data_IF_534931668974
#
_entry.id   IF_534931668974
#
_cell.length_a   1.000
_cell.length_b   1.000
_cell.length_c   1.000
_cell.angle_alpha   90.00
_cell.angle_beta   90.00
_cell.angle_gamma   90.00
#
_symmetry.space_group_name_H-M   'P 1'
#
loop_
_entity.id
_entity.type
_entity.pdbx_description
1 polymer ?
#
# COMPACT_ATOMS: atom_id res chain seq x y z
N UNK A 1 6.30 19.79 -15.57
CA UNK A 1 5.09 19.41 -14.95
C UNK A 1 5.14 18.47 -13.90
N UNK A 2 4.16 19.04 -12.55
CA UNK A 2 4.76 17.68 -11.78
C UNK A 2 3.39 16.98 -11.85
N UNK A 3 3.21 15.72 -11.38
CA UNK A 3 1.88 15.00 -11.00
C UNK A 3 0.60 15.47 -10.53
N UNK A 4 0.91 16.56 -9.50
CA UNK A 4 0.13 17.12 -8.84
C UNK A 4 -0.52 18.44 -9.72
N UNK A 5 0.01 19.40 -10.40
CA UNK A 5 -0.18 19.93 -11.47
C UNK A 5 -1.17 19.47 -12.57
N UNK A 6 -0.95 18.11 -12.53
CA UNK A 6 -1.79 17.45 -13.81
C UNK A 6 -3.69 17.27 -13.19
N UNK A 7 -3.44 16.86 -11.58
CA UNK A 7 -4.53 16.53 -11.08
C UNK A 7 -4.97 17.82 -10.96
N UNK A 8 -4.55 18.98 -10.37
CA UNK A 8 -5.14 20.33 -10.11
C UNK A 8 -6.03 20.80 -11.00
N UNK A 9 -5.33 20.21 -12.35
CA UNK A 9 -5.87 21.02 -13.71
C UNK A 9 -7.14 19.88 -14.32
N UNK A 10 -7.11 18.70 -13.78
CA UNK A 10 -8.27 17.74 -14.09
C UNK A 10 -9.49 17.53 -13.64
N UNK A 11 -10.65 17.40 -14.31
CA UNK A 11 -11.69 17.13 -13.85
C UNK A 11 -12.44 15.71 -13.41
N UNK A 12 -13.20 15.51 -13.06
CA UNK A 12 -13.86 14.51 -12.40
C UNK A 12 -13.64 13.37 -14.23
N UNK A 13 -13.58 12.39 -14.18
CA UNK A 13 -13.51 11.25 -15.32
C UNK A 13 -12.15 11.39 -16.24
N UNK A 14 -10.91 12.01 -15.77
CA UNK A 14 -10.23 12.62 -16.64
C UNK A 14 -9.25 10.89 -16.68
N UNK A 15 -8.52 11.35 -17.64
CA UNK A 15 -6.99 10.45 -17.74
C UNK A 15 -6.02 11.28 -17.20
N UNK A 16 -4.88 11.35 -16.35
CA UNK A 16 -3.74 12.01 -16.51
C UNK A 16 -2.06 10.52 -17.14
N UNK A 17 -2.19 11.01 -18.19
CA UNK A 17 -0.90 9.88 -18.35
C UNK A 17 0.47 10.57 -18.48
N UNK A 18 1.01 9.75 -17.40
CA UNK A 18 2.60 10.40 -17.32
C UNK A 18 3.67 9.66 -18.37
N UNK A 19 4.43 10.49 -18.45
CA UNK A 19 5.68 10.41 -19.29
C UNK A 19 6.41 10.11 -18.50
N UNK A 20 7.79 8.90 -19.42
CA UNK A 20 8.97 8.67 -18.62
C UNK A 20 9.57 10.15 -18.40
N UNK A 21 9.93 9.69 -16.60
CA UNK A 21 10.49 10.67 -16.07
C UNK A 21 10.43 10.71 -14.93
N UNK A 22 11.59 11.02 -13.70
CA UNK A 22 11.47 11.51 -12.01
C UNK A 22 10.28 12.59 -11.77
N UNK A 23 9.60 12.16 -10.93
CA UNK A 23 8.41 12.92 -10.34
C UNK A 23 8.78 12.84 -8.72
N UNK A 24 8.28 13.76 -8.05
CA UNK A 24 8.35 14.10 -6.46
C UNK A 24 7.01 14.40 -6.12
N UNK A 25 6.41 13.34 -5.27
CA UNK A 25 5.42 13.78 -4.49
C UNK A 25 5.39 14.98 -3.20
N UNK A 26 4.58 14.84 -2.31
CA UNK A 26 3.46 14.49 -1.84
C UNK A 26 2.44 14.82 -3.45
N UNK A 27 1.16 13.61 -3.67
CA UNK A 27 0.02 13.41 -4.39
C UNK A 27 -1.27 13.44 -3.45
N UNK A 28 -2.26 14.17 -3.54
CA UNK A 28 -3.09 14.52 -3.79
C UNK A 28 -4.03 14.66 -4.74
N UNK A 29 -5.07 13.15 -4.75
CA UNK A 29 -5.73 13.49 -5.49
C UNK A 29 -7.43 14.00 -5.70
N UNK A 30 -7.23 15.16 -4.66
CA UNK A 30 -8.32 15.98 -4.76
C UNK A 30 -9.88 15.78 -4.37
N UNK A 31 -10.23 14.57 -4.29
CA UNK A 31 -11.39 13.95 -3.97
C UNK A 31 -12.00 13.76 -5.69
N UNK A 32 -10.98 13.96 -6.49
CA UNK A 32 -11.45 13.59 -7.63
C UNK A 32 -11.51 12.43 -8.68
N UNK A 33 -12.16 12.07 -9.25
CA UNK A 33 -12.20 10.83 -10.01
C UNK A 33 -11.61 10.26 -11.02
N UNK A 34 -10.30 9.87 -10.75
CA UNK A 34 -9.18 10.24 -12.13
C UNK A 34 -8.15 9.06 -12.13
N UNK A 35 -8.07 8.57 -13.42
CA UNK A 35 -7.35 7.46 -13.90
C UNK A 35 -5.97 8.17 -13.93
N UNK A 36 -4.96 7.92 -13.04
CA UNK A 36 -3.61 8.33 -13.48
C UNK A 36 -2.92 7.17 -13.57
N UNK A 37 -2.10 6.92 -14.38
CA UNK A 37 -0.98 6.05 -14.89
C UNK A 37 0.41 6.44 -16.34
N UNK A 38 1.06 5.72 -15.77
CA UNK A 38 2.14 6.28 -16.77
C UNK A 38 1.53 5.63 -18.23
N UNK A 39 2.33 5.54 -19.22
CA UNK A 39 2.44 4.86 -20.71
C UNK A 39 2.16 3.81 -20.55
N UNK A 40 2.41 2.99 -19.79
CA UNK A 40 2.07 1.81 -19.81
C UNK A 40 0.22 1.46 -19.84
N UNK A 41 -0.61 2.30 -19.67
CA UNK A 41 -2.11 2.28 -19.74
C UNK A 41 -2.18 1.96 -21.22
N UNK A 42 -1.38 2.26 -22.41
CA UNK A 42 -1.01 2.67 -23.64
C UNK A 42 -1.00 1.23 -24.33
N UNK A 43 0.02 0.21 -24.07
CA UNK A 43 0.92 -0.35 -24.98
C UNK A 43 1.08 -2.16 -23.84
N UNK A 44 0.84 -1.31 -22.46
CA UNK A 44 1.02 -2.56 -21.70
C UNK A 44 2.88 -2.78 -21.49
N UNK A 45 3.18 -2.05 -22.04
CA UNK A 45 4.79 -1.88 -22.04
C UNK A 45 5.75 -1.81 -20.89
N UNK A 46 5.97 -2.59 -20.02
CA UNK A 46 6.32 -2.66 -18.53
C UNK A 46 7.60 -1.68 -18.27
N UNK A 47 8.30 -1.43 -19.38
CA UNK A 47 9.50 -0.48 -19.48
C UNK A 47 8.70 0.68 -19.01
N UNK A 48 7.91 1.36 -19.13
CA UNK A 48 7.07 2.54 -18.58
C UNK A 48 6.98 2.85 -17.53
N UNK A 49 7.05 1.57 -16.55
CA UNK A 49 6.81 1.54 -15.09
C UNK A 49 8.08 1.93 -14.51
N UNK A 50 9.53 0.95 -15.24
CA UNK A 50 10.22 1.50 -14.51
C UNK A 50 10.97 2.63 -14.86
N UNK A 51 10.51 3.17 -15.90
CA UNK A 51 11.13 4.84 -16.43
C UNK A 51 9.94 6.06 -16.08
N UNK A 52 8.79 6.07 -15.28
CA UNK A 52 8.61 6.68 -14.77
C UNK A 52 8.08 6.84 -13.32
N UNK A 53 9.31 7.47 -12.37
CA UNK A 53 9.69 6.99 -11.09
C UNK A 53 8.90 8.19 -10.46
N UNK A 54 8.37 8.13 -9.33
CA UNK A 54 7.87 8.54 -8.27
C UNK A 54 8.77 9.01 -6.60
N UNK A 55 9.60 9.58 -6.37
CA UNK A 55 10.35 10.09 -4.97
C UNK A 55 9.89 10.57 -4.16
N UNK A 56 10.33 10.86 -3.01
CA UNK A 56 9.80 11.14 -1.88
C UNK A 56 10.97 12.63 -1.72
N UNK A 57 11.10 13.35 -1.15
CA UNK A 57 12.42 14.60 -1.30
C UNK A 57 11.75 15.17 0.32
N UNK A 58 10.89 14.68 0.97
CA UNK A 58 10.94 14.99 2.75
C UNK A 58 10.15 13.86 3.12
N UNK A 59 10.67 13.64 4.35
CA UNK A 59 10.37 11.89 5.13
C UNK A 59 9.23 12.64 6.50
N UNK A 60 9.34 14.01 6.16
CA UNK A 60 8.09 14.60 7.04
C UNK A 60 6.81 14.69 6.51
N UNK A 61 6.55 13.77 5.63
CA UNK A 61 5.27 13.96 4.61
C UNK A 61 4.55 12.59 4.93
N UNK A 62 3.16 12.75 5.83
CA UNK A 62 2.30 11.67 5.92
C UNK A 62 1.01 12.16 5.75
N UNK A 63 0.40 11.25 5.07
CA UNK A 63 0.52 10.27 3.72
C UNK A 63 1.21 10.77 2.62
N UNK A 64 1.76 10.11 1.51
CA UNK A 64 2.41 10.39 0.22
C UNK A 64 1.56 10.66 -0.66
N UNK A 65 0.52 10.03 -0.82
CA UNK A 65 -0.56 9.71 -1.55
C UNK A 65 -1.98 9.61 -0.99
N UNK A 66 -2.72 10.32 -1.08
CA UNK A 66 -4.07 10.53 -0.65
C UNK A 66 -4.97 10.44 -1.62
N UNK A 67 -5.93 8.94 -1.31
CA UNK A 67 -7.04 9.09 -2.03
C UNK A 67 -8.74 8.86 -1.15
N UNK A 68 -9.53 10.26 -1.00
CA UNK A 68 -10.55 10.01 0.03
C UNK A 68 -11.76 10.45 -0.79
N UNK A 69 -12.97 10.13 -0.13
CA UNK A 69 -13.96 10.12 0.28
C UNK A 69 -14.87 10.26 -2.01
N UNK A 70 -14.80 9.79 -2.31
CA UNK A 70 -14.83 8.90 -3.51
C UNK A 70 -15.91 7.95 -3.57
N UNK A 71 -17.00 8.31 -4.40
CA UNK A 71 -17.96 7.58 -4.67
C UNK A 71 -18.33 7.56 -6.19
N UNK A 72 -17.54 6.44 -6.47
CA UNK A 72 -17.90 5.67 -7.96
C UNK A 72 -18.13 6.90 -9.02
N UNK A 73 -17.43 6.29 -10.32
CA UNK A 73 -16.56 4.96 -11.33
C UNK A 73 -15.21 5.37 -11.31
N UNK A 74 -14.40 4.55 -10.74
CA UNK A 74 -12.89 4.14 -11.71
C UNK A 74 -11.83 5.32 -11.21
N UNK A 75 -11.40 5.42 -9.95
CA UNK A 75 -10.30 5.87 -9.35
C UNK A 75 -9.03 4.64 -9.85
N UNK A 76 -7.99 4.84 -10.46
CA UNK A 76 -7.16 4.34 -10.53
C UNK A 76 -5.65 4.76 -10.38
N UNK A 77 -4.62 4.35 -10.05
CA UNK A 77 -3.16 4.78 -9.95
C UNK A 77 -2.52 3.30 -10.57
N UNK A 78 -1.77 3.40 -11.62
CA UNK A 78 -1.53 2.64 -12.14
C UNK A 78 -0.04 2.60 -13.21
N UNK A 79 0.85 1.81 -13.12
CA UNK A 79 2.27 1.62 -13.58
C UNK A 79 3.44 2.43 -13.17
N UNK A 80 3.46 3.18 -12.16
CA UNK A 80 4.55 3.55 -11.54
C UNK A 80 5.44 3.26 -10.48
N UNK A 81 6.42 3.29 -10.93
CA UNK A 81 7.55 3.24 -9.27
C UNK A 81 7.64 4.00 -8.37
N UNK A 82 7.32 3.44 -7.46
CA UNK A 82 7.48 4.19 -5.98
C UNK A 82 9.00 3.75 -5.59
N UNK A 83 10.00 4.79 -5.13
CA UNK A 83 11.16 4.47 -5.43
C UNK A 83 11.89 5.05 -4.29
N UNK A 84 12.89 5.07 -3.01
CA UNK A 84 13.20 5.06 -1.73
C UNK A 84 12.58 6.86 -1.24
N UNK A 85 11.27 6.03 -1.08
CA UNK A 85 10.19 6.76 -0.04
C UNK A 85 10.77 6.32 1.16
N UNK A 86 10.80 7.79 2.33
CA UNK A 86 11.06 7.63 3.64
C UNK A 86 9.48 8.28 4.50
N UNK A 87 9.02 7.63 5.35
CA UNK A 87 7.86 8.33 5.84
C UNK A 87 8.19 8.57 7.45
N UNK A 88 9.34 9.24 8.44
CA UNK A 88 9.89 9.67 9.62
C UNK A 88 9.18 10.52 10.45
N UNK A 89 7.83 10.69 10.23
CA UNK A 89 7.57 11.98 11.41
C UNK A 89 7.34 11.70 12.42
N UNK A 90 7.94 12.13 13.19
CA UNK A 90 7.73 12.13 15.19
C UNK A 90 7.02 12.93 15.66
N UNK A 91 6.61 13.82 14.32
CA UNK A 91 5.88 14.67 15.47
C UNK A 91 4.37 14.62 15.96
N UNK A 92 4.40 14.96 17.04
CA UNK A 92 3.11 14.67 17.70
C UNK A 92 1.63 15.16 17.30
N UNK A 93 0.83 13.94 17.71
CA UNK A 93 -0.58 14.16 16.61
C UNK A 93 -0.69 13.40 15.55
N UNK A 94 0.24 12.69 14.58
CA UNK A 94 0.58 12.38 14.11
C UNK A 94 -0.67 10.69 13.80
N UNK A 95 -1.97 10.75 13.51
CA UNK A 95 -2.12 9.39 13.01
C UNK A 95 -1.90 8.51 12.60
N UNK A 96 -1.38 8.55 11.17
CA UNK A 96 -0.87 6.85 10.58
C UNK A 96 0.11 7.61 10.12
N UNK A 97 0.83 6.70 9.74
CA UNK A 97 2.59 6.76 8.84
C UNK A 97 2.28 6.07 7.32
N UNK A 98 1.70 6.58 6.34
CA UNK A 98 1.28 5.58 5.35
C UNK A 98 1.54 6.14 3.68
N UNK A 99 1.81 5.38 2.79
CA UNK A 99 2.58 5.84 1.55
C UNK A 99 1.18 5.80 0.70
N UNK A 100 0.41 5.41 0.96
CA UNK A 100 -0.91 5.34 -0.21
C UNK A 100 -2.22 5.09 1.23
N UNK A 101 -2.86 6.45 1.19
CA UNK A 101 -3.80 6.45 2.13
C UNK A 101 -5.35 6.74 1.84
N UNK A 102 -6.16 5.61 1.60
CA UNK A 102 -7.51 5.37 1.04
C UNK A 102 -8.39 5.17 2.31
N UNK A 103 -9.39 6.17 2.36
CA UNK A 103 -10.46 6.04 2.96
C UNK A 103 -11.64 6.76 2.33
N UNK A 104 -12.58 5.87 2.47
CA UNK A 104 -13.87 5.55 2.23
C UNK A 104 -14.25 6.35 0.53
N UNK A 105 -13.15 5.37 -0.16
CA UNK A 105 -12.75 5.11 -1.37
C UNK A 105 -12.14 4.03 -1.96
N UNK A 106 -12.66 3.68 -3.39
CA UNK A 106 -12.52 1.96 -3.98
C UNK A 106 -11.59 2.39 -5.33
N UNK A 107 -10.71 3.00 -4.89
CA UNK A 107 -9.48 2.86 -6.26
C UNK A 107 -9.03 1.47 -6.65
N UNK A 108 -8.12 1.14 -7.60
CA UNK A 108 -7.67 0.09 -8.84
C UNK A 108 -6.01 0.77 -8.24
N UNK A 109 -5.47 0.34 -7.53
CA UNK A 109 -3.78 0.15 -7.29
C UNK A 109 -3.37 -0.34 -7.63
N UNK A 110 -2.77 -0.79 -9.26
CA UNK A 110 -2.53 -1.36 -9.70
C UNK A 110 -1.08 -1.38 -10.56
N UNK A 111 -0.13 -2.31 -11.33
CA UNK A 111 1.37 -2.08 -11.65
C UNK A 111 1.66 -1.07 -11.00
N UNK A 112 1.95 -1.66 -9.97
CA UNK A 112 3.10 -0.40 -9.35
C UNK A 112 4.28 -1.47 -8.81
N UNK A 113 5.31 -0.38 -8.55
CA UNK A 113 6.47 -1.10 -8.01
C UNK A 113 6.60 -0.02 -6.73
N UNK A 114 6.91 -0.49 -5.46
CA UNK A 114 7.15 -0.12 -4.20
C UNK A 114 8.75 -0.17 -4.02
N UNK A 115 9.63 0.24 -3.99
CA UNK A 115 11.13 -0.04 -4.10
C UNK A 115 12.03 0.95 -2.89
N UNK A 116 12.37 -0.06 -2.04
CA UNK A 116 13.48 0.82 -1.17
C UNK A 116 12.34 1.64 0.08
N UNK A 117 11.24 1.58 -0.09
CA UNK A 117 10.92 2.52 1.03
C UNK A 117 10.94 2.53 2.77
N UNK A 118 10.96 3.09 3.41
CA UNK A 118 10.96 3.34 4.60
C UNK A 118 10.10 3.66 5.91
N UNK A 119 9.25 3.18 6.22
CA UNK A 119 8.04 3.81 7.19
C UNK A 119 8.64 3.47 9.05
N UNK A 120 9.06 4.97 9.44
CA UNK A 120 9.63 4.36 10.77
C UNK A 120 8.18 5.43 11.31
N UNK A 121 7.16 4.98 12.42
CA UNK A 121 6.43 5.55 12.83
C UNK A 121 5.64 5.24 14.38
N UNK A 122 4.95 6.25 15.03
CA UNK A 122 4.65 5.78 16.43
C UNK A 122 2.85 5.27 16.51
N UNK A 123 2.36 5.72 15.60
CA UNK A 123 1.01 5.26 14.93
C UNK A 123 0.67 4.21 14.28
N UNK A 124 -0.62 3.36 13.49
CA UNK A 124 -1.06 2.87 12.39
C UNK A 124 -0.02 3.20 11.45
N UNK A 125 0.66 2.35 10.46
CA UNK A 125 1.89 2.36 9.57
C UNK A 125 1.37 1.55 8.41
N UNK A 126 1.14 1.93 7.28
CA UNK A 126 0.93 0.56 6.06
C UNK A 126 1.91 1.09 4.89
N UNK A 127 2.12 0.45 3.84
CA UNK A 127 2.92 1.07 2.44
C UNK A 127 1.33 1.36 1.83
N UNK A 128 0.32 0.71 1.89
CA UNK A 128 -1.65 1.05 1.12
C UNK A 128 -2.31 0.75 2.48
N UNK A 129 -2.96 1.84 3.02
CA UNK A 129 -4.32 1.39 3.76
C UNK A 129 -5.23 2.04 3.32
N UNK A 130 -5.83 0.75 3.64
CA UNK A 130 -7.58 1.22 3.29
C UNK A 130 -8.52 1.17 4.75
N UNK A 131 -9.10 1.99 4.37
CA UNK A 131 -10.18 2.22 5.50
C UNK A 131 -11.75 2.35 4.80
N UNK A 132 -13.00 1.75 5.19
CA UNK A 132 -13.95 2.03 4.58
C UNK A 132 -13.76 1.30 2.88
N UNK A 133 -13.28 0.92 2.57
CA UNK A 133 -12.86 0.47 0.79
C UNK A 133 -13.31 -0.81 0.40
N UNK A 134 -13.67 -0.79 -0.68
CA UNK A 134 -13.55 -1.81 -1.81
C UNK A 134 -12.63 -2.41 -3.20
N UNK A 135 -11.14 -1.61 -2.10
CA UNK A 135 -10.00 -1.11 -3.20
C UNK A 135 -9.62 -2.48 -4.17
N UNK A 136 -9.05 -2.69 -5.35
CA UNK A 136 -8.36 -3.94 -5.94
C UNK A 136 -6.86 -3.41 -5.48
N UNK A 137 -6.25 -3.85 -5.24
CA UNK A 137 -4.68 -3.93 -4.86
C UNK A 137 -4.00 -5.35 -5.93
N UNK A 138 -3.59 -5.09 -6.79
CA UNK A 138 -3.05 -6.44 -8.07
C UNK A 138 -1.89 -6.01 -8.90
N UNK A 139 -1.29 -6.95 -8.92
CA UNK A 139 0.38 -7.10 -9.66
C UNK A 139 1.15 -5.92 -9.48
N UNK A 140 0.97 -5.32 -8.21
CA UNK A 140 2.20 -4.68 -7.60
C UNK A 140 3.22 -5.25 -7.07
N UNK A 141 4.38 -4.44 -7.13
CA UNK A 141 5.54 -5.45 -6.58
C UNK A 141 6.11 -4.01 -5.52
N UNK A 142 6.51 -5.41 -3.88
CA UNK A 142 6.44 -4.56 -2.95
C UNK A 142 8.20 -5.01 -3.09
N UNK A 143 8.67 -4.70 -2.87
CA UNK A 143 10.79 -4.73 -2.48
C UNK A 143 11.97 -4.55 -1.66
N UNK A 144 12.55 -4.56 -0.85
CA UNK A 144 13.35 -4.33 -0.03
C UNK A 144 12.68 -3.18 0.83
N UNK A 145 11.31 -3.59 1.12
CA UNK A 145 10.48 -2.35 1.92
C UNK A 145 10.85 -2.57 2.92
N UNK A 146 10.95 -1.42 4.61
CA UNK A 146 10.64 -2.04 6.03
C UNK A 146 9.40 -1.09 6.65
N UNK A 147 8.62 -1.61 7.82
CA UNK A 147 8.00 -0.84 8.11
C UNK A 147 8.60 -1.04 9.51
N UNK A 148 8.56 -0.56 10.44
CA UNK A 148 9.43 -0.71 12.31
C UNK A 148 9.10 0.82 12.90
N UNK A 149 9.86 0.40 14.25
CA UNK A 149 9.38 1.39 15.41
C UNK A 149 8.21 1.56 15.61
N UNK A 150 7.18 0.95 14.97
CA UNK A 150 5.56 1.27 15.30
C UNK A 150 5.18 0.51 16.47
N UNK A 151 4.54 1.15 17.47
CA UNK A 151 4.40 0.21 18.56
C UNK A 151 2.59 -0.42 18.37
N UNK A 152 2.25 -0.14 17.38
CA UNK A 152 0.91 -0.24 17.15
C UNK A 152 0.45 -1.33 16.09
N UNK A 153 -0.29 -0.87 15.10
CA UNK A 153 -0.85 -1.98 13.79
C UNK A 153 -0.44 -1.26 12.56
N UNK A 154 0.66 -2.44 11.99
CA UNK A 154 0.88 -2.37 11.00
C UNK A 154 0.79 -3.56 9.85
N UNK A 155 1.08 -2.49 8.75
CA UNK A 155 0.52 -3.79 7.55
C UNK A 155 1.39 -3.24 5.87
N UNK A 156 2.09 -3.81 5.34
CA UNK A 156 1.51 -3.67 3.90
C UNK A 156 0.89 -3.11 3.82
N UNK A 157 0.08 -4.35 3.12
CA UNK A 157 -1.50 -3.63 3.06
C UNK A 157 -1.75 -3.70 4.26
N UNK A 158 -2.52 -2.68 4.92
CA UNK A 158 -3.64 -2.72 6.05
C UNK A 158 -5.05 -2.32 5.69
N UNK A 159 -6.06 -3.45 6.08
CA UNK A 159 -7.31 -3.17 5.57
C UNK A 159 -8.26 -3.44 7.12
N UNK A 160 -9.21 -1.97 7.25
CA UNK A 160 -9.88 -1.46 8.00
C UNK A 160 -11.16 -1.20 7.53
N UNK A 161 -11.88 -2.10 8.09
CA UNK A 161 -13.80 -2.27 7.67
C UNK A 161 -14.04 -1.98 6.06
N UNK A 162 -13.33 -2.79 5.40
CA UNK A 162 -13.45 -2.63 3.94
C UNK A 162 -13.20 -4.26 3.30
N UNK A 163 -13.69 -4.43 2.13
CA UNK A 163 -14.07 -5.90 1.80
C UNK A 163 -12.60 -5.46 0.04
N UNK A 164 -11.70 -5.81 0.15
CA UNK A 164 -10.47 -5.58 -1.02
C UNK A 164 -10.37 -7.06 -1.28
N UNK A 165 -9.78 -6.40 -3.01
CA UNK A 165 -9.21 -8.04 -3.39
C UNK A 165 -8.17 -7.67 -3.98
N UNK A 166 -7.47 -8.31 -3.12
CA UNK A 166 -5.44 -8.43 -2.80
C UNK A 166 -5.11 -9.69 -3.72
N UNK A 167 -4.79 -9.48 -5.13
CA UNK A 167 -4.65 -10.31 -5.85
C UNK A 167 -3.24 -10.20 -6.35
N UNK A 168 -2.18 -11.24 -7.11
CA UNK A 168 -0.75 -11.22 -7.67
C UNK A 168 -0.18 -10.75 -7.46
N UNK A 169 0.26 -9.76 -6.40
CA UNK A 169 1.13 -8.99 -5.81
C UNK A 169 1.94 -10.13 -5.03
N UNK A 170 3.80 -9.75 -5.12
CA UNK A 170 4.94 -9.90 -4.86
C UNK A 170 5.03 -8.86 -3.61
N UNK A 171 5.53 -9.33 -2.38
CA UNK A 171 5.87 -9.08 -1.39
C UNK A 171 7.23 -9.85 -1.29
N UNK A 172 8.36 -9.53 -1.29
CA UNK A 172 9.98 -9.65 -1.14
C UNK A 172 10.81 -8.83 -0.39
N UNK A 173 11.85 -9.40 -0.19
CA UNK A 173 12.81 -8.82 1.31
C UNK A 173 12.26 -7.47 1.92
N UNK A 174 11.31 -7.92 2.39
CA UNK A 174 10.47 -7.15 3.46
C UNK A 174 11.13 -7.19 4.76
N UNK A 175 10.68 -5.87 5.65
CA UNK A 175 10.85 -6.16 7.10
C UNK A 175 9.63 -5.50 7.76
N UNK A 176 9.01 -5.87 8.74
CA UNK A 176 8.15 -5.44 9.30
C UNK A 176 7.77 -5.35 11.07
N UNK A 177 8.15 -4.89 11.57
CA UNK A 177 8.29 -4.96 13.30
C UNK A 177 8.10 -3.83 13.88
N UNK A 178 9.02 -4.50 15.17
CA UNK A 178 8.32 -3.55 16.65
C UNK A 178 7.10 -3.11 16.52
N UNK A 179 5.88 -3.49 15.91
CA UNK A 179 4.21 -3.34 15.93
C UNK A 179 3.75 -5.06 16.41
N UNK A 180 2.64 -4.78 17.22
CA UNK A 180 1.74 -5.44 17.69
C UNK A 180 0.50 -5.18 17.31
N UNK A 181 -0.66 -5.98 16.32
CA UNK A 181 -0.41 -6.83 15.56
C UNK A 181 0.13 -6.94 14.14
N UNK A 182 1.01 -6.90 13.55
CA UNK A 182 1.93 -6.69 12.45
C UNK A 182 1.68 -8.10 11.27
N UNK A 183 1.65 -7.49 10.03
CA UNK A 183 2.12 -8.60 9.19
C UNK A 183 2.14 -7.68 7.61
N UNK A 184 2.45 -8.45 6.61
CA UNK A 184 2.05 -8.22 5.24
C UNK A 184 0.64 -8.14 4.70
N UNK A 185 -0.28 -8.33 4.55
CA UNK A 185 -1.35 -8.10 4.85
C UNK A 185 -2.08 -8.44 6.27
N UNK A 186 -3.09 -7.37 6.38
CA UNK A 186 -3.52 -7.27 7.77
C UNK A 186 -5.13 -6.60 7.95
N UNK A 187 -5.90 -7.33 8.04
CA UNK A 187 -7.42 -7.13 8.06
C UNK A 187 -8.25 -6.93 9.49
N UNK A 188 -8.57 -6.02 9.80
CA UNK A 188 -9.37 -5.45 10.66
C UNK A 188 -10.66 -5.51 10.25
N UNK A 189 -11.40 -6.02 11.05
CA UNK A 189 -13.14 -6.09 10.91
C UNK A 189 -13.55 -5.99 9.55
N UNK A 190 -12.59 -6.85 8.50
CA UNK A 190 -12.72 -6.84 7.05
C UNK A 190 -13.31 -8.25 6.26
N UNK A 191 -13.46 -7.85 5.56
CA UNK A 191 -13.63 -9.40 4.38
C UNK A 191 -13.08 -9.21 2.97
N UNK A 192 -11.69 -9.74 3.17
CA UNK A 192 -10.75 -9.81 1.99
C UNK A 192 -10.32 -11.04 1.27
N UNK A 193 -10.41 -10.67 -0.01
CA UNK A 193 -10.20 -12.08 -0.82
C UNK A 193 -8.65 -11.80 -1.20
N UNK A 194 -7.53 -12.73 -0.53
CA UNK A 194 -6.59 -12.78 -0.85
C UNK A 194 -5.98 -14.17 -1.80
N UNK A 195 -5.64 -13.77 -3.05
CA UNK A 195 -5.31 -14.89 -3.87
C UNK A 195 -4.09 -14.69 -4.78
N UNK A 196 -3.44 -15.65 -5.37
CA UNK A 196 -2.70 -15.72 -6.33
C UNK A 196 -0.79 -14.70 -6.01
N UNK A 197 -0.94 -14.23 -4.41
CA UNK A 197 0.04 -13.48 -4.15
C UNK A 197 1.14 -14.02 -3.76
N UNK A 198 2.39 -13.73 -3.83
CA UNK A 198 3.61 -14.71 -3.56
C UNK A 198 4.74 -13.39 -2.35
N UNK A 199 4.91 -14.43 -1.10
CA UNK A 199 5.24 -13.41 0.04
C UNK A 199 7.09 -13.98 -0.01
N UNK A 200 7.85 -13.57 -0.67
CA UNK A 200 9.06 -14.48 -0.92
C UNK A 200 10.06 -13.89 0.19
N UNK A 201 10.72 -14.34 1.36
CA UNK A 201 11.97 -13.93 1.74
C UNK A 201 11.29 -12.39 3.01
N UNK A 202 10.32 -12.98 3.86
CA UNK A 202 9.55 -11.97 4.71
C UNK A 202 9.46 -12.22 5.78
N UNK A 203 10.72 -11.25 5.88
CA UNK A 203 10.50 -10.63 7.81
C UNK A 203 9.41 -10.09 8.56
N UNK A 204 9.03 -10.94 9.67
CA UNK A 204 8.20 -9.90 10.79
C UNK A 204 9.57 -9.96 12.17
N UNK A 205 9.41 -8.88 12.88
CA UNK A 205 10.38 -8.97 14.39
C UNK A 205 9.81 -7.83 15.17
N UNK A 206 10.32 -8.32 16.85
CA UNK A 206 9.61 -7.63 17.68
C UNK A 206 7.99 -7.56 17.46
N UNK A 207 7.55 -8.53 17.43
CA UNK A 207 6.22 -8.79 17.78
C UNK A 207 5.69 -9.86 18.19
N UNK A 208 4.10 -10.01 19.10
CA UNK A 208 3.74 -11.00 19.43
C UNK A 208 2.68 -11.92 18.52
N UNK A 209 1.96 -10.92 17.88
CA UNK A 209 0.95 -11.22 16.85
C UNK A 209 1.04 -10.92 15.84
N UNK A 210 1.91 -11.93 14.99
CA UNK A 210 2.48 -11.48 13.81
C UNK A 210 2.60 -12.41 12.46
N UNK A 211 2.43 -12.69 11.50
CA UNK A 211 2.41 -13.33 10.40
C UNK A 211 2.49 -12.95 9.16
N UNK A 212 2.78 -13.19 7.76
CA UNK A 212 2.17 -12.57 6.53
C UNK A 212 0.94 -12.05 6.14
N UNK A 213 0.20 -13.18 6.56
CA UNK A 213 -1.42 -12.54 6.88
C UNK A 213 -1.90 -12.67 8.29
N UNK A 214 -2.68 -11.96 8.80
CA UNK A 214 -3.05 -11.36 9.95
C UNK A 214 -5.03 -10.97 9.54
N UNK A 215 -5.40 -11.74 9.98
CA UNK A 215 -6.92 -11.36 10.12
C UNK A 215 -7.21 -11.27 11.87
N UNK A 216 -8.10 -9.94 12.49
CA UNK A 216 -8.48 -9.35 13.54
C UNK A 216 -10.04 -8.97 13.68
N UNK A 217 -10.37 -8.71 14.66
CA UNK A 217 -11.60 -8.17 15.14
C UNK A 217 -13.02 -8.72 14.49
N UNK A 218 -12.81 -10.21 14.04
CA UNK A 218 -13.84 -10.74 13.43
C UNK A 218 -13.75 -10.73 11.91
N UNK A 219 -12.63 -10.65 11.31
CA UNK A 219 -12.46 -10.78 9.75
C UNK A 219 -12.31 -11.76 9.33
N UNK A 220 -13.36 -11.90 8.21
CA UNK A 220 -13.63 -12.84 7.43
C UNK A 220 -12.64 -13.26 5.81
N UNK A 221 -11.50 -14.04 5.86
CA UNK A 221 -10.63 -13.93 4.83
C UNK A 221 -11.14 -15.25 3.90
N UNK A 222 -11.11 -14.96 2.34
CA UNK A 222 -10.70 -15.88 1.47
C UNK A 222 -9.35 -16.19 0.93
N UNK A 223 -8.11 -17.35 1.64
CA UNK A 223 -6.82 -17.16 0.91
C UNK A 223 -7.20 -18.22 0.47
N UNK A 224 -6.74 -17.89 -0.89
CA UNK A 224 -6.35 -19.30 -1.77
C UNK A 224 -5.09 -18.83 -2.94
N UNK A 225 -4.43 -20.04 -3.26
CA UNK A 225 -3.51 -19.76 -4.59
C UNK A 225 -2.77 -18.75 -3.99
N UNK A 226 -1.96 -18.58 -2.44
CA UNK A 226 -0.96 -17.54 -2.41
C UNK A 226 0.67 -18.65 -1.93
N UNK A 227 1.67 -17.88 -2.38
CA UNK A 227 2.32 -18.40 -2.55
C UNK A 227 3.68 -18.02 -1.06
N UNK A 228 3.90 -18.65 0.14
CA UNK A 228 4.22 -17.61 1.56
C UNK A 228 6.10 -19.22 1.13
N UNK A 229 6.89 -18.13 1.20
CA UNK A 229 8.42 -18.86 1.33
C UNK A 229 8.99 -18.48 1.81
N UNK A 230 9.83 -18.71 3.04
CA UNK A 230 11.03 -18.34 3.81
C UNK A 230 10.48 -17.13 4.45
N UNK A 231 9.05 -16.95 5.26
CA UNK A 231 8.78 -16.45 6.26
C UNK A 231 9.31 -16.96 7.22
N UNK A 232 10.21 -15.86 7.84
CA UNK A 232 11.02 -15.22 9.48
C UNK A 232 10.15 -14.50 10.54
N UNK A 233 10.50 -15.17 11.76
CA UNK A 233 9.52 -14.23 12.70
C UNK A 233 9.87 -14.33 13.62
N UNK A 234 9.25 -13.71 14.69
CA UNK A 234 8.95 -13.85 16.32
C UNK A 234 7.61 -14.70 16.92
N UNK A 235 6.96 -14.32 15.79
CA UNK A 235 5.62 -14.61 15.59
C UNK A 235 5.25 -15.90 15.54
N UNK A 236 3.98 -16.40 14.53
CA UNK A 236 3.01 -16.99 14.05
C UNK A 236 3.84 -17.26 12.50
N UNK A 237 4.44 -16.36 11.93
CA UNK A 237 5.36 -16.95 10.73
C UNK A 237 4.22 -16.79 9.05
N UNK A 238 3.12 -17.39 9.14
CA UNK A 238 2.71 -17.40 7.81
C UNK A 238 1.19 -16.88 7.92
N UNK A 239 0.11 -17.71 8.45
CA UNK A 239 -1.43 -17.03 9.01
C UNK A 239 -1.65 -16.74 10.04
N UNK A 240 -1.93 -15.48 10.71
CA UNK A 240 -2.65 -15.67 11.59
C UNK A 240 -4.59 -14.95 11.69
N UNK A 241 -5.14 -15.39 12.78
CA UNK A 241 -6.19 -15.26 12.85
C UNK A 241 -6.36 -15.55 14.55
N UNK A 242 -6.94 -14.13 14.76
CA UNK A 242 -7.15 -13.36 16.28
C UNK A 242 -9.13 -13.34 16.44
N UNK A 243 -9.52 -13.30 17.30
CA UNK A 243 -10.60 -12.68 17.92
C UNK A 243 -10.39 -11.42 18.95
N UNK A 244 -9.18 -10.85 18.75
CA UNK A 244 -8.96 -10.21 19.99
C UNK A 244 -8.52 -8.88 19.24
#
# INVERSE_FOLDING_TARGET
PSIQEGIDAASDGDTILVHPGTYYGPIDFERKNLVIGSLFLLDANESFINQTIIMGTDTNVSPFVQIDGISEPEVELNGFTFQDISLNTFAEGTQSYVLINIINASPKIINNRFNNFQIDGQAESAVIFCSNSSSLIANNIFSDGMIALNYELTGWILSKNSSLTIKNNLMENGYVGFSDPTGYVVSVASENIITENTFNNVSMGYCWTCAAIVALDGSSLIINNNLILRATGDGYGAILASES
#
